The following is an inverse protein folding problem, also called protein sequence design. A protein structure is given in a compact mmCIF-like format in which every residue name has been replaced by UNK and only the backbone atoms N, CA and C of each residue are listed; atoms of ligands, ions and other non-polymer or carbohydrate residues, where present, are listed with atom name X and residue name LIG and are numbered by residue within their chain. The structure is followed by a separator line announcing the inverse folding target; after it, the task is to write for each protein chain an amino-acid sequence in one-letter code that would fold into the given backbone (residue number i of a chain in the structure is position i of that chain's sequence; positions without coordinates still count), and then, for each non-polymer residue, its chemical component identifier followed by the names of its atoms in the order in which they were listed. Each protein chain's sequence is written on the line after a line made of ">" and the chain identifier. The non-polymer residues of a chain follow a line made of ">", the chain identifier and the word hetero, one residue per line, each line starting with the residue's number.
data_IF_148806081207
#
_entry.id   IF_148806081207
#
_cell.length_a   1.000
_cell.length_b   1.000
_cell.length_c   1.000
_cell.angle_alpha   90.00
_cell.angle_beta   90.00
_cell.angle_gamma   90.00
#
_symmetry.space_group_name_H-M   'P 1'
#
loop_
_entity.id
_entity.type
_entity.pdbx_description
1 polymer ?
#
# COMPACT_ATOMS: atom_id res chain seq x y z
N UNK A 1 -34.15 27.51 18.98
CA UNK A 1 -33.78 26.64 17.38
C UNK A 1 -34.39 26.04 17.09
N UNK A 2 -34.77 25.99 15.85
CA UNK A 2 -35.86 24.76 15.33
C UNK A 2 -34.60 23.56 14.60
N UNK A 3 -35.43 22.58 14.50
CA UNK A 3 -34.61 21.62 13.85
C UNK A 3 -34.14 21.79 12.76
N UNK A 4 -35.02 22.57 11.80
CA UNK A 4 -34.69 23.02 10.82
C UNK A 4 -33.83 24.00 10.48
N UNK A 5 -33.53 25.30 11.63
CA UNK A 5 -32.49 25.64 11.42
C UNK A 5 -30.84 25.33 11.83
N UNK A 6 -31.28 24.44 12.98
CA UNK A 6 -29.86 23.18 12.81
C UNK A 6 -29.56 22.12 12.21
N UNK A 7 -30.56 22.02 10.96
CA UNK A 7 -29.75 21.30 9.91
C UNK A 7 -29.77 22.71 8.97
N UNK A 8 -30.20 23.71 8.91
CA UNK A 8 -29.38 24.57 7.99
C UNK A 8 -28.31 24.86 8.13
N UNK A 9 -27.73 25.14 9.52
CA UNK A 9 -26.45 25.61 10.45
C UNK A 9 -25.40 24.71 9.77
N UNK A 10 -25.83 23.07 10.43
CA UNK A 10 -24.77 22.26 10.27
C UNK A 10 -24.72 21.07 8.74
N UNK A 11 -25.79 21.26 8.18
CA UNK A 11 -25.88 20.22 7.57
C UNK A 11 -24.82 20.08 6.62
N UNK A 12 -23.27 20.60 6.29
CA UNK A 12 -22.28 20.35 5.63
C UNK A 12 -21.71 19.73 6.73
N UNK A 13 -21.61 19.79 7.81
CA UNK A 13 -20.96 18.77 9.14
C UNK A 13 -21.58 17.57 9.08
N UNK A 14 -22.53 17.16 8.85
CA UNK A 14 -23.47 16.09 8.58
C UNK A 14 -23.36 15.13 7.23
N UNK A 15 -22.94 16.08 6.54
CA UNK A 15 -22.60 15.11 5.45
C UNK A 15 -21.59 14.80 5.54
N UNK A 16 -20.41 15.34 5.95
CA UNK A 16 -19.26 15.00 5.88
C UNK A 16 -19.07 14.05 6.66
N UNK A 17 -19.55 13.82 8.12
CA UNK A 17 -19.88 12.48 9.12
C UNK A 17 -20.19 11.57 8.20
N UNK A 18 -21.20 11.36 7.34
CA UNK A 18 -21.62 10.39 6.77
C UNK A 18 -21.23 9.74 5.92
N UNK A 19 -20.43 10.91 5.00
CA UNK A 19 -19.39 10.03 4.26
C UNK A 19 -18.30 9.73 4.64
N UNK A 20 -17.40 10.37 5.74
CA UNK A 20 -16.52 9.78 6.01
C UNK A 20 -16.82 8.47 7.06
N UNK A 21 -18.21 8.24 7.42
CA UNK A 21 -18.52 6.97 8.31
C UNK A 21 -18.48 6.16 6.74
N UNK A 22 -18.77 6.33 6.34
CA UNK A 22 -19.48 5.23 4.87
C UNK A 22 -18.04 5.01 4.07
N UNK A 23 -16.88 6.13 4.33
CA UNK A 23 -15.52 5.51 3.88
C UNK A 23 -15.60 4.80 4.44
N UNK A 24 -15.24 4.67 6.07
CA UNK A 24 -14.36 3.64 6.95
C UNK A 24 -15.22 2.29 6.88
N UNK A 25 -16.55 2.76 6.29
CA UNK A 25 -17.29 1.21 6.10
C UNK A 25 -16.94 0.58 5.43
N UNK A 26 -16.54 1.30 4.33
CA UNK A 26 -16.06 0.80 2.78
C UNK A 26 -14.93 0.22 2.56
N UNK A 27 -13.92 0.91 3.57
CA UNK A 27 -12.25 0.52 4.13
C UNK A 27 -12.58 -1.31 4.72
N UNK A 28 -13.20 -1.37 6.04
CA UNK A 28 -13.13 -2.03 7.10
C UNK A 28 -13.86 -3.37 6.34
N UNK A 29 -14.63 -3.21 5.15
CA UNK A 29 -14.93 -3.97 3.90
C UNK A 29 -13.83 -4.45 2.56
N UNK A 30 -12.90 -3.56 2.20
CA UNK A 30 -11.98 -3.99 1.55
C UNK A 30 -12.14 -5.38 1.25
N UNK A 31 -12.21 -6.24 0.06
CA UNK A 31 -11.85 -7.79 0.17
C UNK A 31 -10.27 -7.18 -0.13
N UNK A 32 -9.47 -8.51 0.43
CA UNK A 32 -8.33 -8.65 0.04
C UNK A 32 -8.22 -9.43 -1.66
N UNK A 33 -8.60 -8.89 -2.35
CA UNK A 33 -8.62 -9.34 -3.98
C UNK A 33 -7.26 -8.67 -4.46
N UNK A 34 -6.19 -8.98 -4.68
CA UNK A 34 -5.24 -9.32 -5.95
C UNK A 34 -4.04 -9.53 -5.72
N UNK A 35 -4.01 -10.61 -6.56
CA UNK A 35 -2.39 -11.09 -6.49
C UNK A 35 -1.47 -11.85 -5.56
N UNK A 36 -1.43 -11.73 -4.55
CA UNK A 36 -0.55 -11.63 -3.42
C UNK A 36 -1.48 -12.30 -1.92
N UNK A 37 -2.21 -13.05 -2.62
CA UNK A 37 -3.26 -13.42 -1.52
C UNK A 37 -2.60 -14.49 -0.28
N UNK A 38 -1.47 -15.38 -0.97
CA UNK A 38 -0.69 -16.17 0.02
C UNK A 38 0.18 -15.06 0.53
N UNK A 39 1.13 -14.56 0.11
CA UNK A 39 1.73 -13.53 0.86
C UNK A 39 1.09 -12.98 1.70
N UNK A 40 0.09 -12.17 1.70
CA UNK A 40 -0.92 -11.52 2.83
C UNK A 40 -1.36 -12.16 3.71
N UNK A 41 -2.05 -13.51 3.19
CA UNK A 41 -2.65 -14.57 4.32
C UNK A 41 -1.14 -15.23 4.91
N UNK A 42 -0.42 -15.41 4.62
CA UNK A 42 1.15 -15.93 6.07
C UNK A 42 1.29 -14.87 6.31
N UNK A 43 1.50 -13.51 5.85
CA UNK A 43 1.51 -12.11 6.70
C UNK A 43 0.50 -11.73 8.13
N UNK A 44 -0.69 -12.36 7.42
CA UNK A 44 -1.78 -11.78 8.38
C UNK A 44 -1.39 -12.76 9.85
N UNK A 45 -1.43 -14.50 9.31
CA UNK A 45 -1.14 -15.10 10.51
C UNK A 45 0.23 -14.82 10.98
N UNK A 46 1.46 -14.42 10.41
CA UNK A 46 2.83 -14.16 11.25
C UNK A 46 2.52 -12.76 12.13
N UNK A 47 1.76 -11.84 11.78
CA UNK A 47 1.31 -10.40 12.23
C UNK A 47 0.75 -10.89 13.63
N UNK A 48 -0.22 -12.00 13.25
CA UNK A 48 -1.41 -12.42 14.49
C UNK A 48 0.02 -13.61 15.62
N UNK A 49 1.17 -13.71 15.34
CA UNK A 49 1.80 -14.96 15.83
C UNK A 49 2.89 -13.71 16.71
N UNK A 50 3.06 -13.71 18.23
CA UNK A 50 3.93 -13.29 18.86
C UNK A 50 5.12 -12.77 19.06
N UNK A 51 5.71 -13.86 17.95
CA UNK A 51 7.31 -14.07 17.87
C UNK A 51 7.50 -13.07 16.81
N UNK A 52 7.86 -11.90 16.87
CA UNK A 52 8.89 -11.08 15.52
C UNK A 52 9.63 -11.63 14.65
N UNK A 53 10.69 -12.60 15.46
CA UNK A 53 11.56 -13.42 14.53
C UNK A 53 10.90 -14.42 13.15
N UNK A 54 9.28 -14.73 13.37
CA UNK A 54 8.94 -15.32 12.54
C UNK A 54 8.88 -14.73 11.20
N UNK A 55 9.06 -13.80 10.98
CA UNK A 55 8.57 -12.33 9.99
C UNK A 55 9.62 -12.14 9.19
N UNK A 56 10.90 -12.22 9.70
CA UNK A 56 12.65 -12.31 9.53
C UNK A 56 13.04 -13.45 9.13
N UNK A 57 12.38 -14.29 9.64
CA UNK A 57 13.11 -15.80 9.33
C UNK A 57 11.96 -16.03 8.06
N UNK A 58 10.83 -15.66 7.85
CA UNK A 58 10.06 -15.53 6.84
C UNK A 58 10.39 -14.77 5.12
N UNK A 59 10.59 -13.38 5.91
CA UNK A 59 11.27 -12.70 4.75
C UNK A 59 12.76 -13.60 4.27
N UNK A 60 13.53 -14.01 5.35
CA UNK A 60 14.76 -14.60 4.72
C UNK A 60 14.54 -15.91 3.87
N UNK A 61 13.58 -16.65 4.34
CA UNK A 61 12.91 -18.17 3.28
C UNK A 61 12.14 -17.56 2.37
N UNK A 62 12.03 -16.31 2.07
CA UNK A 62 11.66 -15.50 0.47
C UNK A 62 12.81 -15.23 -0.43
N UNK A 63 13.72 -14.76 0.81
CA UNK A 63 14.94 -14.10 -0.09
C UNK A 63 15.70 -15.37 -0.63
N UNK A 64 15.83 -16.15 0.67
CA UNK A 64 16.35 -17.70 -0.19
C UNK A 64 15.85 -18.27 -1.14
N UNK A 65 14.39 -18.08 -1.86
CA UNK A 65 13.75 -18.53 -2.13
C UNK A 65 12.87 -20.28 -1.90
N UNK A 66 13.27 -20.25 -1.03
CA UNK A 66 12.68 -21.70 0.11
C UNK A 66 11.25 -22.21 -0.14
N UNK A 67 10.34 -21.17 0.15
CA UNK A 67 8.96 -21.13 0.45
C UNK A 67 8.58 -20.44 -1.19
N UNK A 68 9.13 -20.11 -2.01
CA UNK A 68 8.72 -19.58 -3.23
C UNK A 68 7.64 -20.13 -3.96
N UNK A 69 7.71 -21.81 -3.96
CA UNK A 69 6.44 -22.51 -4.45
C UNK A 69 5.50 -22.76 -3.61
N UNK A 70 5.28 -22.39 -2.47
CA UNK A 70 4.32 -22.05 -1.93
C UNK A 70 3.61 -21.14 -1.30
N UNK A 71 4.10 -19.88 -1.90
CA UNK A 71 3.59 -18.48 -1.45
C UNK A 71 3.29 -18.24 -3.16
N UNK A 72 4.19 -19.01 -4.21
CA UNK A 72 3.65 -17.93 -5.38
C UNK A 72 2.30 -17.87 -5.41
N UNK A 73 2.50 -16.58 -6.34
CA UNK A 73 1.71 -15.78 -7.27
C UNK A 73 0.41 -16.04 -8.43
N UNK A 74 0.47 -17.39 -8.51
CA UNK A 74 -0.40 -18.14 -9.55
C UNK A 74 -1.81 -17.85 -9.33
N UNK A 75 -2.00 -16.26 -10.04
CA UNK A 75 -3.13 -16.20 -11.57
C UNK A 75 -2.51 -14.71 -12.20
N UNK A 76 -3.06 -15.02 -13.80
CA UNK A 76 -1.95 -14.61 -14.96
C UNK A 76 -1.85 -13.08 -15.04
N UNK A 77 -2.39 -12.51 -13.56
CA UNK A 77 -2.51 -10.56 -13.95
C UNK A 77 -0.91 -10.34 -13.52
N UNK A 78 -0.08 -11.13 -13.57
CA UNK A 78 1.13 -9.99 -11.87
C UNK A 78 2.81 -10.11 -12.23
N UNK A 79 3.25 -11.29 -13.22
CA UNK A 79 4.47 -11.74 -13.58
C UNK A 79 5.11 -10.61 -13.53
N UNK A 80 4.96 -9.34 -13.87
CA UNK A 80 6.08 -7.98 -13.59
C UNK A 80 6.16 -7.39 -11.94
N UNK A 81 4.62 -7.63 -11.66
CA UNK A 81 4.73 -7.04 -9.84
C UNK A 81 5.37 -8.39 -9.36
N UNK A 82 4.82 -9.41 -9.62
CA UNK A 82 5.94 -10.46 -8.65
C UNK A 82 7.38 -10.23 -9.15
N UNK A 83 7.82 -10.09 -9.98
CA UNK A 83 9.44 -9.77 -10.71
C UNK A 83 9.47 -8.77 -9.83
N UNK A 84 9.09 -7.62 -9.47
CA UNK A 84 9.07 -6.27 -8.96
C UNK A 84 9.58 -6.59 -7.37
N UNK A 85 8.57 -7.43 -7.14
CA UNK A 85 8.20 -7.61 -5.50
C UNK A 85 9.55 -8.78 -4.99
N UNK A 86 9.94 -9.42 -5.67
CA UNK A 86 11.37 -10.42 -5.42
C UNK A 86 12.52 -9.79 -5.54
N UNK A 87 12.56 -8.78 -6.72
CA UNK A 87 13.69 -8.26 -6.75
C UNK A 87 14.34 -7.23 -6.18
N UNK A 88 12.86 -6.38 -5.17
CA UNK A 88 13.00 -5.50 -3.94
C UNK A 88 13.36 -6.13 -3.07
N UNK A 89 12.77 -7.21 -2.30
CA UNK A 89 12.90 -8.16 -1.08
C UNK A 89 14.45 -8.25 -1.14
N UNK A 90 15.41 -9.24 -2.51
CA UNK A 90 16.62 -9.56 -2.28
C UNK A 90 17.51 -8.39 -2.21
N UNK A 91 17.17 -7.54 -2.87
CA UNK A 91 17.85 -6.46 -2.89
C UNK A 91 17.76 -5.36 -1.26
N UNK A 92 17.43 -5.36 -0.45
CA UNK A 92 16.54 -5.14 0.38
C UNK A 92 17.91 -5.59 2.04
N UNK A 93 18.69 -5.45 1.52
CA UNK A 93 20.45 -5.68 2.94
C UNK A 93 19.62 -5.00 4.09
N UNK A 94 18.98 -3.76 4.44
CA UNK A 94 18.93 -3.26 5.51
C UNK A 94 17.57 -3.54 6.04
N UNK A 95 16.54 -4.34 5.67
CA UNK A 95 15.27 -4.93 6.06
C UNK A 95 14.39 -3.66 5.94
N UNK A 96 14.26 -2.40 5.18
CA UNK A 96 13.64 -1.60 5.35
C UNK A 96 12.15 -1.64 4.32
N UNK A 97 12.03 -2.72 3.69
CA UNK A 97 10.63 -2.89 3.33
C UNK A 97 9.99 -4.27 4.19
N UNK A 98 8.72 -3.42 4.73
CA UNK A 98 7.71 -4.09 5.84
C UNK A 98 7.31 -5.18 4.49
N UNK A 99 6.55 -6.28 4.99
CA UNK A 99 5.95 -7.53 3.98
C UNK A 99 4.60 -7.14 4.13
N UNK A 100 4.14 -6.36 4.68
CA UNK A 100 2.49 -6.27 5.15
C UNK A 100 2.35 -4.71 3.45
N UNK A 101 3.70 -4.16 3.45
CA UNK A 101 3.25 -3.47 2.29
C UNK A 101 4.15 -3.45 0.77
N UNK A 102 4.55 -5.03 0.53
CA UNK A 102 5.27 -5.36 -0.36
C UNK A 102 4.02 -5.32 -1.36
N UNK A 103 3.55 -5.79 -1.52
CA UNK A 103 2.35 -6.18 -2.98
C UNK A 103 2.04 -4.56 -3.14
N UNK A 104 1.44 -3.68 -2.00
CA UNK A 104 1.20 -2.51 -1.92
C UNK A 104 2.13 -1.82 -2.76
N UNK A 105 3.33 -1.92 -2.58
CA UNK A 105 4.88 -1.04 -2.65
C UNK A 105 5.02 -1.35 -4.31
N UNK A 106 4.46 -2.73 -4.41
CA UNK A 106 5.30 -3.18 -6.41
C UNK A 106 4.33 -1.68 -7.32
N UNK A 107 3.34 -1.50 -6.75
CA UNK A 107 2.35 -0.58 -7.41
C UNK A 107 3.37 1.00 -8.01
N UNK A 108 4.88 0.87 -7.20
CA UNK A 108 5.50 2.37 -7.46
C UNK A 108 6.48 2.13 -8.41
N UNK A 109 6.24 1.23 -8.64
CA UNK A 109 7.82 1.03 -10.23
C UNK A 109 7.00 0.16 -10.88
N UNK A 110 7.82 0.33 -11.90
CA UNK A 110 7.43 -0.46 -13.42
C UNK A 110 8.49 -1.36 -13.80
N UNK A 111 8.16 -2.21 -14.67
CA UNK A 111 9.50 -2.85 -15.42
C UNK A 111 9.01 -2.35 -16.88
N UNK A 112 10.40 -1.42 -17.65
CA UNK A 112 10.69 -0.96 -18.65
C UNK A 112 11.76 -1.87 -19.21
N UNK A 113 11.97 -2.49 -20.08
CA UNK A 113 13.14 -3.01 -20.96
C UNK A 113 13.82 -3.43 -19.58
N UNK A 114 13.64 -4.66 -19.52
CA UNK A 114 13.67 -5.38 -18.29
C UNK A 114 14.72 -4.24 -17.58
N UNK A 115 14.18 -3.56 -16.98
CA UNK A 115 14.93 -2.77 -15.47
C UNK A 115 13.24 -2.13 -15.07
N UNK A 116 13.86 -2.49 -13.35
CA UNK A 116 13.18 -1.86 -12.65
C UNK A 116 13.15 -0.32 -12.47
N UNK A 117 12.34 0.85 -13.17
CA UNK A 117 12.43 2.08 -12.85
C UNK A 117 11.07 2.57 -11.65
N UNK A 118 11.39 3.15 -10.68
CA UNK A 118 10.33 4.23 -10.14
C UNK A 118 9.77 5.01 -10.75
N UNK A 119 8.22 4.97 -10.73
CA UNK A 119 7.18 5.59 -11.15
C UNK A 119 7.09 7.23 -10.11
N UNK A 120 7.14 7.77 -10.75
CA UNK A 120 6.71 9.03 -10.67
C UNK A 120 5.86 9.50 -9.72
N UNK A 121 5.73 9.97 -8.66
CA UNK A 121 4.90 10.23 -7.20
C UNK A 121 3.46 10.98 -7.62
N UNK A 122 3.83 11.19 -8.54
CA UNK A 122 2.19 11.90 -9.17
C UNK A 122 1.55 10.86 -10.33
N UNK A 123 2.27 9.91 -10.37
CA UNK A 123 1.73 8.81 -11.05
C UNK A 123 0.70 7.28 -10.42
N UNK A 124 1.83 7.76 -8.71
CA UNK A 124 0.92 6.87 -7.81
C UNK A 124 -0.38 7.39 -7.62
N UNK A 125 -1.67 6.27 -7.44
CA UNK A 125 -3.01 7.01 -7.25
C UNK A 125 -3.08 6.93 -6.03
N UNK A 126 -2.72 6.60 -4.94
CA UNK A 126 -2.39 6.44 -3.92
C UNK A 126 -2.15 7.85 -3.13
N UNK A 127 -1.30 8.50 -3.64
CA UNK A 127 -0.61 9.28 -3.11
C UNK A 127 -1.40 10.60 -3.78
N UNK A 128 -2.13 10.66 -4.91
CA UNK A 128 -2.92 11.52 -5.39
C UNK A 128 -3.87 11.51 -4.33
N UNK A 129 -4.59 10.39 -4.51
CA UNK A 129 -6.05 10.28 -3.42
C UNK A 129 -5.60 10.81 -2.36
N UNK A 130 -4.43 10.44 -1.51
CA UNK A 130 -4.24 11.20 -0.36
C UNK A 130 -4.12 12.42 -0.52
N UNK A 131 -3.57 13.02 -1.29
CA UNK A 131 -3.00 14.50 -1.39
C UNK A 131 -4.06 15.07 -1.59
N UNK A 132 -5.43 14.62 -2.43
CA UNK A 132 -6.69 15.59 -2.28
C UNK A 132 -6.85 15.14 -1.19
N UNK A 133 -7.46 14.38 -0.91
CA UNK A 133 -8.23 13.81 0.60
C UNK A 133 -7.53 14.92 2.10
N UNK A 134 -6.06 15.10 1.95
CA UNK A 134 -5.60 16.10 2.68
C UNK A 134 -6.14 17.70 2.52
N UNK A 135 -5.79 18.05 1.16
CA UNK A 135 -6.16 19.35 0.99
C UNK A 135 -7.88 19.18 1.39
N UNK A 136 -8.73 18.46 1.20
CA UNK A 136 -9.98 18.84 1.50
C UNK A 136 -10.33 18.31 3.06
N UNK A 137 -9.53 17.83 3.78
CA UNK A 137 -9.91 18.00 5.11
C UNK A 137 -9.05 18.79 5.99
N UNK A 138 -8.18 19.52 4.70
CA UNK A 138 -7.54 21.14 5.26
C UNK A 138 -8.45 22.28 5.73
N UNK A 139 -9.06 22.39 4.35
CA UNK A 139 -10.21 23.47 4.10
C UNK A 139 -11.34 23.05 5.25
N UNK A 140 -11.83 21.74 4.99
CA UNK A 140 -13.07 21.47 6.47
C UNK A 140 -12.35 21.56 7.53
N UNK A 141 -10.83 21.77 8.29
CA UNK A 141 -10.76 22.09 9.31
C UNK A 141 -10.56 23.53 9.62
N UNK A 142 -10.37 24.10 8.43
CA UNK A 142 -10.00 25.51 8.48
C UNK A 142 -11.80 26.59 8.53
N UNK A 143 -12.35 25.71 8.30
CA UNK A 143 -14.26 26.28 8.12
C UNK A 143 -14.25 25.88 9.60
N UNK A 144 -14.55 24.80 10.48
CA UNK A 144 -14.98 24.17 11.61
C UNK A 144 -13.95 25.20 12.56
N UNK A 145 -12.87 26.01 12.11
CA UNK A 145 -12.23 26.54 13.58
C UNK A 145 -12.87 28.01 13.29
N UNK A 146 -12.76 28.28 11.88
CA UNK A 146 -13.84 30.01 11.69
C UNK A 146 -15.08 29.10 12.48
N UNK A 147 -16.02 28.33 12.20
CA UNK A 147 -17.07 28.35 13.13
C UNK A 147 -17.15 28.48 14.60
N UNK A 148 -15.95 28.01 15.29
CA UNK A 148 -15.98 27.44 16.86
C UNK A 148 -15.71 29.34 17.51
N UNK A 149 -14.82 30.24 16.12
CA UNK A 149 -14.58 31.62 16.31
C UNK A 149 -15.80 32.36 16.55
N UNK A 150 -16.87 32.58 15.38
CA UNK A 150 -17.57 33.27 14.83
C UNK A 150 -19.01 32.83 15.27
N UNK A 151 -19.36 31.72 15.60
CA UNK A 151 -20.53 31.11 16.00
C UNK A 151 -21.09 31.57 17.24
N UNK A 152 -22.27 32.24 17.41
CA UNK A 152 -23.15 32.62 18.61
C UNK A 152 -23.81 31.92 18.96
N UNK A 153 -24.06 30.97 18.65
CA UNK A 153 -24.74 29.43 19.09
C UNK A 153 -23.56 28.54 19.74
N UNK A 154 -23.90 28.02 20.93
CA UNK A 154 -22.86 26.88 20.90
C UNK A 154 -23.41 25.14 20.69
N UNK A 155 -24.14 25.19 20.24
CA UNK A 155 -24.61 23.69 19.27
C UNK A 155 -23.34 23.53 18.22
N UNK A 156 -23.18 24.93 17.30
CA UNK A 156 -22.93 25.10 16.29
C UNK A 156 -21.41 24.40 16.41
N UNK A 157 -20.69 24.95 17.56
CA UNK A 157 -19.40 24.85 18.35
C UNK A 157 -19.32 23.46 18.74
N UNK A 158 -20.19 22.70 19.16
CA UNK A 158 -20.37 21.94 19.43
C UNK A 158 -19.77 20.71 18.78
N UNK A 159 -20.65 21.27 17.84
CA UNK A 159 -20.72 20.13 16.69
C UNK A 159 -19.23 20.19 15.21
N UNK A 160 -19.01 21.35 15.70
CA UNK A 160 -17.83 21.76 14.61
C UNK A 160 -16.49 21.12 15.64
N UNK A 161 -16.30 21.24 16.86
CA UNK A 161 -15.61 20.53 17.56
C UNK A 161 -15.47 18.72 16.91
N UNK A 162 -16.53 18.36 17.34
CA UNK A 162 -16.97 17.33 17.00
C UNK A 162 -16.28 16.76 15.37
N UNK A 163 -16.82 17.63 14.24
CA UNK A 163 -16.24 17.49 13.22
C UNK A 163 -14.98 17.34 12.99
N UNK A 164 -14.40 18.01 14.18
CA UNK A 164 -12.73 18.25 13.83
C UNK A 164 -12.25 16.81 14.43
N UNK A 165 -12.22 16.38 15.31
CA UNK A 165 -12.12 15.24 15.72
C UNK A 165 -12.09 14.17 15.20
N UNK A 166 -13.53 13.92 14.33
CA UNK A 166 -13.42 12.82 13.22
C UNK A 166 -12.64 12.93 12.23
N UNK A 167 -12.44 14.15 11.42
CA UNK A 167 -11.46 14.63 11.03
C UNK A 167 -10.30 13.80 10.92
N UNK A 168 -9.51 14.46 12.33
CA UNK A 168 -8.47 14.02 12.67
C UNK A 168 -8.22 12.24 12.47
N UNK A 169 -9.13 11.60 13.31
CA UNK A 169 -9.39 10.36 13.71
C UNK A 169 -8.78 9.86 11.53
N UNK A 170 -10.19 9.99 10.88
CA UNK A 170 -10.24 9.97 10.11
C UNK A 170 -8.51 9.74 8.89
N UNK A 171 -7.82 10.63 9.34
CA UNK A 171 -6.79 11.05 8.93
C UNK A 171 -5.54 10.46 9.07
N UNK A 172 -5.98 10.11 10.61
CA UNK A 172 -4.58 9.27 11.09
C UNK A 172 -4.93 7.39 10.98
N UNK A 173 -6.29 7.58 10.54
CA UNK A 173 -6.30 5.80 9.76
C UNK A 173 -5.91 5.76 8.30
N UNK A 174 -6.33 6.87 7.89
CA UNK A 174 -5.98 6.25 6.01
C UNK A 174 -4.81 6.86 5.32
N UNK A 175 -4.36 8.01 6.54
CA UNK A 175 -2.73 8.59 5.98
C UNK A 175 -1.63 7.66 5.95
N UNK A 176 -1.72 7.36 7.85
CA UNK A 176 -0.14 6.60 7.92
C UNK A 176 -0.01 5.44 7.16
N UNK A 177 -0.68 4.24 6.69
CA UNK A 177 -0.11 3.49 5.79
C UNK A 177 0.20 4.18 4.59
N UNK A 178 -0.50 4.69 4.00
CA UNK A 178 0.57 5.76 2.54
C UNK A 178 1.80 6.06 2.93
N UNK A 179 1.85 6.87 4.05
CA UNK A 179 3.14 7.43 4.31
C UNK A 179 3.99 6.84 4.30
N UNK A 180 3.74 6.06 4.97
CA UNK A 180 4.97 4.83 5.70
C UNK A 180 5.42 4.05 4.44
N UNK A 181 4.49 4.06 3.34
CA UNK A 181 4.92 3.20 2.26
C UNK A 181 5.50 4.00 1.32
N UNK A 182 4.83 5.58 0.93
CA UNK A 182 5.34 6.24 0.12
C UNK A 182 7.23 6.89 0.80
N UNK A 183 6.91 7.12 2.29
CA UNK A 183 8.34 7.11 2.95
C UNK A 183 9.52 5.79 2.30
N UNK A 184 8.90 4.87 2.50
CA UNK A 184 10.08 3.72 1.82
C UNK A 184 10.57 3.49 0.77
N UNK A 185 9.71 4.39 -0.25
CA UNK A 185 9.83 4.14 -1.55
C UNK A 185 10.44 5.36 -1.86
N UNK A 186 10.39 6.30 -0.90
CA UNK A 186 11.72 7.60 -1.36
C UNK A 186 13.02 7.20 -0.53
N UNK A 187 13.18 6.30 0.47
CA UNK A 187 14.17 5.75 1.13
C UNK A 187 15.02 4.70 -0.30
N UNK A 188 14.36 3.92 -0.83
CA UNK A 188 14.80 3.12 -2.17
C UNK A 188 15.25 4.34 -3.16
N UNK A 189 14.39 5.36 -3.67
CA UNK A 189 14.91 5.75 -4.62
C UNK A 189 16.06 6.85 -4.23
N UNK A 190 16.25 7.30 -3.31
CA UNK A 190 17.52 8.06 -2.87
C UNK A 190 18.66 6.79 -2.99
N UNK A 191 18.68 5.66 -3.00
CA UNK A 191 19.58 4.39 -2.70
C UNK A 191 19.68 4.30 -3.69
N UNK A 192 20.54 4.66 -5.08
CA UNK A 192 21.09 4.67 -6.01
C UNK A 192 21.51 2.98 -6.40
N UNK A 193 22.24 2.59 -5.05
CA UNK A 193 22.95 1.21 -5.36
C UNK A 193 21.90 0.12 -4.55
N UNK A 194 20.82 0.61 -4.22
CA UNK A 194 19.18 -0.14 -3.89
C UNK A 194 18.91 -0.58 -5.71
N UNK A 195 18.47 0.25 -6.10
CA UNK A 195 17.91 0.37 -7.46
C UNK A 195 18.78 -0.51 -8.36
N UNK A 196 20.06 -0.33 -7.99
CA UNK A 196 21.05 -1.42 -8.98
C UNK A 196 21.01 -3.13 -8.49
N UNK A 197 21.08 -3.17 -7.15
CA UNK A 197 20.88 -4.10 -6.69
C UNK A 197 19.78 -5.20 -7.08
N UNK A 198 18.60 -4.16 -7.12
CA UNK A 198 17.33 -4.52 -7.67
C UNK A 198 17.26 -4.94 -8.92
N UNK A 199 17.92 -4.30 -10.04
CA UNK A 199 17.80 -4.46 -11.30
C UNK A 199 18.65 -5.97 -11.76
N UNK A 200 20.07 -6.10 -10.80
CA UNK A 200 20.96 -7.57 -10.93
C UNK A 200 20.11 -8.34 -10.44
N UNK A 201 19.16 -8.33 -9.16
CA UNK A 201 17.99 -9.66 -9.28
C UNK A 201 17.16 -9.80 -9.98
N UNK A 202 16.65 -8.82 -10.70
CA UNK A 202 15.64 -8.83 -11.90
C UNK A 202 16.59 -9.52 -13.01
N UNK A 203 17.46 -9.11 -13.53
CA UNK A 203 18.27 -10.00 -14.81
C UNK A 203 18.30 -11.43 -13.90
N UNK A 204 19.22 -11.73 -12.55
CA UNK A 204 18.96 -13.02 -12.50
C UNK A 204 17.56 -13.97 -12.53
N UNK A 205 16.52 -13.63 -12.21
CA UNK A 205 14.89 -13.93 -12.18
C UNK A 205 14.26 -14.28 -13.94
N UNK A 206 14.89 -13.52 -14.83
CA UNK A 206 14.69 -13.32 -15.96
C UNK A 206 15.78 -14.67 -16.53
N UNK A 207 16.70 -14.74 -16.72
CA UNK A 207 17.88 -15.56 -16.84
C UNK A 207 17.67 -17.17 -16.25
N UNK A 208 17.23 -17.01 -15.44
CA UNK A 208 16.49 -18.47 -14.61
C UNK A 208 15.84 -18.50 -15.01
N UNK A 209 14.58 -17.89 -15.28
CA UNK A 209 13.88 -18.62 -16.27
C UNK A 209 13.92 -18.73 -17.56
N UNK A 210 14.97 -18.50 -18.33
CA UNK A 210 15.31 -18.49 -19.66
C UNK A 210 16.06 -20.17 -20.00
N UNK A 211 16.56 -20.36 -19.24
CA UNK A 211 17.28 -21.86 -18.39
C UNK A 211 16.22 -22.66 -18.10
N UNK A 212 15.18 -22.32 -17.59
CA UNK A 212 14.34 -23.59 -17.28
C UNK A 212 13.67 -23.92 -18.13
N UNK A 213 13.01 -22.98 -18.52
CA UNK A 213 12.73 -22.78 -20.21
C UNK A 213 13.25 -23.67 -21.46
N UNK A 214 14.36 -23.41 -21.51
CA UNK A 214 15.59 -24.19 -22.53
C UNK A 214 15.54 -25.88 -21.88
N UNK A 215 15.87 -25.87 -20.56
CA UNK A 215 15.79 -27.07 -20.34
C UNK A 215 14.40 -28.26 -20.63
N UNK A 216 13.78 -27.64 -20.00
CA UNK A 216 11.88 -28.41 -20.26
C UNK A 216 12.14 -28.24 -22.41
N UNK A 217 12.52 -27.33 -22.84
CA UNK A 217 12.95 -27.78 -24.06
C UNK A 217 13.42 -28.92 -24.93
N UNK A 218 14.67 -28.84 -24.15
CA UNK A 218 15.98 -29.85 -24.41
C UNK A 218 14.46 -31.66 -23.69
N UNK A 219 14.01 -31.23 -22.55
CA UNK A 219 13.66 -32.97 -22.46
C UNK A 219 12.46 -33.07 -23.20
N UNK A 220 12.09 -32.63 -23.95
CA UNK A 220 11.08 -32.30 -25.07
C UNK A 220 11.43 -32.86 -26.50
N UNK A 221 12.59 -33.13 -26.42
CA UNK A 221 13.50 -33.25 -27.68
C UNK A 221 14.40 -34.03 -27.70
N UNK A 222 14.62 -34.95 -26.39
CA UNK A 222 15.03 -36.16 -26.63
C UNK A 222 14.09 -37.24 -26.93
N UNK A 223 14.49 -38.00 -28.12
CA UNK A 223 13.71 -39.41 -28.99
C UNK A 223 13.53 -40.23 -28.02
N UNK A 224 13.12 -40.74 -27.31
CA UNK A 224 13.12 -42.42 -26.13
C UNK A 224 14.21 -43.46 -27.23
N UNK A 225 15.19 -43.95 -26.51
CA UNK A 225 16.11 -44.65 -27.25
C UNK A 225 15.94 -46.20 -26.23
#
# INVERSE_FOLDING_TARGET
>A
MEISELLHDNWFNLIIIFVLSFIAFMYKKRPQNDGFDNIIKYTDILEKTPHPQYKTEFLNNIKKKLIWNKVCFYKAGGINKERIAISLINADVHNIIELTQLDSLTHYFSITKNHIIPLKPYLIKEVILSSTAFMFAFVMLLSNIVTIFSSSLIINVIVAILTIFIIIIALFRFALTPIKRFKTYLLIVKDKAFLQRANNELAKIIKDKNNINAAMLDEITEPEK
#
